data_IF_811712770807
#
_entry.id   IF_811712770807
#
_cell.length_a   1.000
_cell.length_b   1.000
_cell.length_c   1.000
_cell.angle_alpha   90.00
_cell.angle_beta   90.00
_cell.angle_gamma   90.00
#
_symmetry.space_group_name_H-M   'P 1'
#
loop_
_entity.id
_entity.type
_entity.pdbx_description
1 polymer ?
#
# COMPACT_ATOMS: atom_id res chain seq x y z
N UNK A 1 39.05 -9.32 4.01
CA UNK A 1 38.12 -9.07 4.75
C UNK A 1 37.47 -7.81 3.81
N UNK A 2 36.28 -8.14 3.49
CA UNK A 2 35.78 -6.56 2.10
C UNK A 2 34.53 -5.59 3.43
N UNK A 3 35.78 -4.65 3.12
CA UNK A 3 35.70 -3.35 3.91
C UNK A 3 34.12 -3.45 3.49
N UNK A 4 33.88 -3.07 2.12
CA UNK A 4 32.48 -2.69 1.72
C UNK A 4 31.72 -3.63 1.01
N UNK A 5 30.10 -4.08 1.27
CA UNK A 5 29.44 -4.77 0.60
C UNK A 5 28.57 -4.04 -0.20
N UNK A 6 28.07 -4.34 -1.07
CA UNK A 6 26.96 -3.64 -2.02
C UNK A 6 26.26 -4.54 -3.14
N UNK A 7 24.90 -3.61 -2.53
CA UNK A 7 23.93 -4.93 -3.47
C UNK A 7 22.80 -4.47 -4.33
N UNK A 8 22.44 -4.18 -5.88
CA UNK A 8 21.50 -3.46 -6.34
C UNK A 8 21.30 -3.92 -7.27
N UNK A 9 19.59 -4.04 -6.82
CA UNK A 9 18.98 -4.86 -7.82
C UNK A 9 17.45 -4.24 -8.53
N UNK A 10 17.18 -4.31 -9.76
CA UNK A 10 15.90 -4.13 -10.50
C UNK A 10 14.79 -4.66 -11.05
N UNK A 11 13.97 -4.95 -10.62
CA UNK A 11 12.70 -5.06 -11.17
C UNK A 11 11.63 -4.68 -12.19
N UNK A 12 11.05 -5.41 -13.05
CA UNK A 12 10.02 -4.43 -13.88
C UNK A 12 8.87 -5.65 -14.23
N UNK A 13 7.75 -5.29 -14.06
CA UNK A 13 6.62 -6.49 -14.10
C UNK A 13 5.51 -5.72 -14.98
N UNK A 14 4.97 -6.37 -15.90
CA UNK A 14 3.42 -6.22 -16.55
C UNK A 14 2.53 -7.22 -16.14
N UNK A 15 1.37 -6.86 -16.22
CA UNK A 15 0.04 -7.69 -16.05
C UNK A 15 -0.87 -6.66 -17.04
N UNK A 16 -1.35 -7.64 -18.46
CA UNK A 16 -2.46 -7.25 -18.96
C UNK A 16 -3.85 -7.79 -18.50
N UNK A 17 -4.43 -7.12 -18.64
CA UNK A 17 -6.16 -7.95 -18.01
C UNK A 17 -6.48 -8.85 -18.74
N UNK A 18 -8.14 -9.08 -18.05
CA UNK A 18 -8.22 -10.34 -19.45
C UNK A 18 -9.48 -10.04 -20.20
N UNK A 19 -9.85 -8.58 -19.73
CA UNK A 19 -11.35 -8.14 -20.77
C UNK A 19 -10.63 -7.83 -21.92
N UNK A 20 -11.41 -7.95 -22.94
CA UNK A 20 -11.22 -7.51 -24.55
C UNK A 20 -12.14 -5.98 -24.18
N UNK A 21 -11.51 -4.97 -25.01
CA UNK A 21 -12.72 -3.63 -25.25
C UNK A 21 -12.26 -2.89 -24.37
N UNK A 22 -11.46 -3.42 -23.24
CA UNK A 22 -10.67 -1.81 -22.22
C UNK A 22 -9.58 -2.64 -21.47
N UNK A 23 -8.74 -1.53 -21.53
CA UNK A 23 -7.18 -0.87 -20.70
C UNK A 23 -8.05 -1.42 -19.48
N UNK A 24 -7.12 -2.38 -19.31
CA UNK A 24 -7.10 -2.91 -17.82
C UNK A 24 -5.10 -3.51 -17.95
N UNK A 25 -4.82 -3.42 -16.81
CA UNK A 25 -3.37 -3.65 -16.42
C UNK A 25 -2.94 -3.46 -15.30
N UNK A 26 -1.78 -3.99 -14.56
CA UNK A 26 -0.50 -4.02 -13.79
C UNK A 26 0.94 -3.60 -14.25
N UNK A 27 1.38 -2.58 -14.09
CA UNK A 27 2.56 -2.25 -14.17
C UNK A 27 3.14 -1.75 -13.06
N UNK A 28 4.53 -2.31 -12.86
CA UNK A 28 4.93 -2.07 -11.90
C UNK A 28 7.09 -2.09 -12.07
N UNK A 29 7.37 -1.08 -11.40
CA UNK A 29 9.12 -1.18 -11.48
C UNK A 29 9.62 -1.34 -9.84
N UNK A 30 10.28 -1.72 -9.63
CA UNK A 30 11.26 -1.81 -8.15
C UNK A 30 12.58 -1.59 -8.02
N UNK A 31 13.55 -1.01 -7.68
CA UNK A 31 14.69 -0.81 -7.21
C UNK A 31 14.89 -1.54 -6.09
N UNK A 32 16.10 -1.61 -5.94
CA UNK A 32 16.51 -2.62 -3.98
C UNK A 32 17.99 -2.12 -4.09
N UNK A 33 18.91 -1.34 -3.53
CA UNK A 33 20.11 -0.97 -3.07
C UNK A 33 20.39 -0.97 -1.46
N UNK A 34 21.51 -2.08 -1.11
CA UNK A 34 22.38 -2.12 -0.08
C UNK A 34 23.70 -1.97 0.13
N UNK A 35 23.90 -0.76 0.74
CA UNK A 35 25.09 -0.48 1.08
C UNK A 35 25.48 -1.07 2.48
N UNK A 36 26.76 -1.80 2.93
CA UNK A 36 27.14 -2.24 3.81
C UNK A 36 28.86 -1.77 4.24
N UNK A 37 29.52 -0.76 4.88
CA UNK A 37 30.74 -0.82 5.12
C UNK A 37 30.66 -0.88 6.63
N UNK A 38 32.21 -1.77 6.81
CA UNK A 38 32.97 -1.79 8.07
C UNK A 38 34.13 -0.53 8.33
N UNK A 39 33.40 0.82 9.04
CA UNK A 39 34.04 1.78 9.21
C UNK A 39 35.11 1.62 9.92
N UNK A 40 35.31 0.87 10.98
CA UNK A 40 36.34 0.91 11.75
C UNK A 40 36.24 -0.81 11.99
N UNK A 41 37.34 -1.15 12.93
CA UNK A 41 37.58 -2.97 13.37
C UNK A 41 36.19 -2.97 14.40
N UNK A 42 35.31 -1.61 14.89
CA UNK A 42 34.19 -2.09 15.91
C UNK A 42 32.89 -1.48 15.36
N UNK A 43 33.06 -0.67 14.07
CA UNK A 43 32.01 -0.01 13.83
C UNK A 43 31.59 -0.06 12.33
N UNK A 44 30.33 -0.74 12.37
CA UNK A 44 29.64 -1.02 11.37
C UNK A 44 28.21 -0.29 10.35
N UNK A 45 28.25 0.19 9.51
CA UNK A 45 27.02 1.15 8.82
C UNK A 45 26.45 0.05 7.84
N UNK A 46 24.95 0.18 7.93
CA UNK A 46 24.66 -0.41 6.46
C UNK A 46 22.79 0.67 6.01
N UNK A 47 23.12 0.86 4.89
CA UNK A 47 21.41 1.48 4.17
C UNK A 47 21.05 0.70 3.48
N UNK A 48 19.63 0.23 3.60
CA UNK A 48 19.03 -0.17 2.52
C UNK A 48 18.24 0.43 2.30
N UNK A 49 18.00 0.42 0.59
CA UNK A 49 16.61 1.87 0.21
C UNK A 49 15.59 1.14 -0.79
N UNK A 50 15.07 0.68 -0.62
CA UNK A 50 13.37 0.06 -1.68
C UNK A 50 12.64 1.24 -2.30
N UNK A 51 12.59 1.20 -3.51
CA UNK A 51 11.68 1.96 -4.57
C UNK A 51 10.61 0.96 -5.18
N UNK A 52 9.76 1.42 -5.08
CA UNK A 52 8.50 0.46 -6.25
C UNK A 52 7.54 1.98 -6.77
N UNK A 53 7.81 1.82 -7.73
CA UNK A 53 6.34 2.65 -8.35
C UNK A 53 5.58 1.31 -9.33
N UNK A 54 4.30 1.11 -8.96
CA UNK A 54 2.98 0.77 -9.83
C UNK A 54 1.93 1.54 -10.25
N UNK A 55 2.00 0.95 -11.27
CA UNK A 55 0.44 1.76 -11.82
C UNK A 55 -0.12 0.53 -12.32
N UNK A 56 -1.96 1.22 -12.11
CA UNK A 56 -2.98 0.13 -11.96
C UNK A 56 -4.10 0.78 -12.86
N UNK A 57 -4.48 -0.04 -13.94
CA UNK A 57 -5.26 0.39 -14.80
C UNK A 57 -6.87 -0.29 -14.76
N UNK A 58 -7.97 -0.09 -14.49
CA UNK A 58 -9.14 -0.47 -14.60
C UNK A 58 -9.79 0.35 -15.64
N UNK A 59 -10.93 -0.42 -16.09
CA UNK A 59 -12.15 0.30 -17.17
C UNK A 59 -13.31 0.35 -16.34
N UNK A 60 -13.24 0.30 -14.96
CA UNK A 60 -14.33 0.55 -13.80
C UNK A 60 -14.23 2.09 -12.93
N UNK A 61 -15.30 2.68 -12.80
CA UNK A 61 -14.86 3.83 -11.99
C UNK A 61 -14.67 3.53 -10.81
N UNK A 62 -15.51 4.65 -9.74
CA UNK A 62 -14.92 4.33 -8.51
C UNK A 62 -15.64 3.74 -7.82
N UNK A 63 -15.08 3.05 -7.34
CA UNK A 63 -15.38 1.46 -6.97
C UNK A 63 -14.60 0.39 -7.57
N UNK A 64 -13.75 0.43 -8.40
CA UNK A 64 -12.79 -0.46 -9.34
C UNK A 64 -13.63 -1.67 -9.78
N UNK A 65 -13.01 -2.92 -10.12
CA UNK A 65 -13.71 -3.90 -10.23
C UNK A 65 -14.95 -4.52 -9.19
N UNK A 66 -16.36 -4.04 -9.74
CA UNK A 66 -17.20 -4.26 -8.65
C UNK A 66 -17.47 -5.49 -8.92
N UNK A 67 -17.63 -6.38 -7.38
CA UNK A 67 -18.83 -7.59 -7.53
C UNK A 67 -20.32 -7.25 -8.97
N UNK A 68 -20.67 -6.13 -9.17
CA UNK A 68 -21.82 -5.89 -9.86
C UNK A 68 -21.42 -5.91 -11.31
N UNK A 69 -20.31 -5.81 -11.88
CA UNK A 69 -19.61 -6.41 -13.22
C UNK A 69 -19.77 -7.46 -13.04
N UNK A 70 -18.95 -8.25 -12.59
CA UNK A 70 -18.59 -9.58 -13.26
C UNK A 70 -20.19 -10.28 -12.79
N UNK A 71 -20.88 -10.49 -11.93
CA UNK A 71 -22.46 -10.80 -11.59
C UNK A 71 -22.82 -10.67 -12.78
N UNK A 72 -22.95 -9.25 -13.29
CA UNK A 72 -23.65 -9.08 -14.63
C UNK A 72 -23.69 -9.48 -15.49
N UNK A 73 -21.82 -9.79 -15.79
CA UNK A 73 -21.61 -10.78 -16.57
C UNK A 73 -21.88 -12.36 -17.13
N UNK A 74 -22.04 -13.12 -15.93
CA UNK A 74 -22.51 -14.26 -15.45
C UNK A 74 -24.00 -14.33 -15.20
N UNK A 75 -24.55 -13.29 -15.54
CA UNK A 75 -26.14 -13.25 -15.60
C UNK A 75 -26.84 -13.41 -17.11
N UNK A 76 -26.07 -12.79 -17.86
CA UNK A 76 -26.06 -12.51 -19.31
C UNK A 76 -27.28 -14.17 -20.16
N UNK A 77 -27.69 -13.64 -20.67
CA UNK A 77 -28.53 -14.98 -21.26
C UNK A 77 -28.15 -14.99 -22.61
N UNK A 78 -27.49 -16.06 -23.23
CA UNK A 78 -27.07 -16.46 -24.78
C UNK A 78 -27.80 -16.42 -25.43
N UNK A 79 -28.88 -15.86 -25.03
CA UNK A 79 -30.68 -15.82 -26.16
C UNK A 79 -30.76 -14.57 -26.28
N UNK A 80 -30.32 -14.05 -25.84
CA UNK A 80 -30.11 -12.31 -26.39
C UNK A 80 -29.31 -11.70 -27.21
N UNK A 81 -29.74 -10.83 -27.86
CA UNK A 81 -29.13 -10.45 -29.03
C UNK A 81 -28.52 -9.04 -28.27
N UNK A 82 -26.65 -9.51 -28.99
CA UNK A 82 -26.01 -8.34 -28.42
C UNK A 82 -25.55 -6.76 -29.16
N UNK A 83 -26.34 -7.67 -30.43
CA UNK A 83 -25.88 -6.50 -31.59
C UNK A 83 -27.55 -6.39 -32.15
N UNK A 84 -27.54 -5.04 -31.75
CA UNK A 84 -28.49 -4.39 -33.46
C UNK A 84 -28.74 -4.77 -34.37
N UNK A 85 -29.50 -4.52 -35.53
CA UNK A 85 -29.68 -4.51 -36.71
C UNK A 85 -28.69 -3.54 -37.35
N UNK A 86 -28.43 -2.12 -36.32
CA UNK A 86 -27.51 -1.79 -37.15
C UNK A 86 -26.46 -1.74 -36.91
N UNK A 87 -25.43 -2.86 -35.73
CA UNK A 87 -24.32 -2.94 -35.84
C UNK A 87 -24.09 -2.72 -34.39
N UNK A 88 -24.78 -2.04 -33.98
CA UNK A 88 -24.49 -1.36 -32.69
C UNK A 88 -24.68 -2.28 -31.40
N UNK A 89 -23.53 -2.58 -29.84
CA UNK A 89 -24.39 -3.18 -29.23
C UNK A 89 -25.59 -2.93 -28.63
N UNK A 90 -25.86 -3.49 -27.64
CA UNK A 90 -27.48 -3.20 -27.03
C UNK A 90 -27.26 -3.02 -25.72
N UNK A 91 -28.03 -2.81 -25.05
CA UNK A 91 -28.31 -2.43 -23.56
C UNK A 91 -27.90 -3.95 -22.93
N UNK A 92 -28.07 -4.77 -23.63
CA UNK A 92 -27.85 -6.50 -23.28
C UNK A 92 -26.55 -7.40 -23.08
N UNK A 93 -25.69 -6.31 -23.07
CA UNK A 93 -24.28 -6.70 -23.11
C UNK A 93 -23.82 -5.70 -22.27
N UNK A 94 -22.55 -6.49 -21.89
CA UNK A 94 -21.87 -5.38 -21.12
C UNK A 94 -20.52 -4.61 -21.48
N UNK A 95 -20.40 -4.48 -23.09
CA UNK A 95 -19.60 -3.96 -23.71
C UNK A 95 -19.84 -2.61 -24.20
N UNK A 96 -20.74 -1.58 -23.74
CA UNK A 96 -21.23 -0.45 -24.34
C UNK A 96 -20.53 0.20 -22.80
N UNK A 97 -20.61 -0.60 -21.36
CA UNK A 97 -19.82 0.07 -20.24
C UNK A 97 -18.46 -0.15 -20.25
N UNK A 98 -17.92 -1.02 -20.78
CA UNK A 98 -16.49 -1.26 -20.94
C UNK A 98 -15.76 0.02 -22.37
N UNK A 99 -16.69 0.20 -23.11
CA UNK A 99 -16.06 1.46 -24.11
C UNK A 99 -16.38 2.30 -23.91
N UNK A 100 -17.26 3.13 -22.72
CA UNK A 100 -17.48 4.18 -22.38
C UNK A 100 -16.72 4.90 -22.17
N UNK A 101 -15.12 4.50 -21.79
CA UNK A 101 -13.46 5.86 -21.81
C UNK A 101 -14.15 6.21 -19.79
N UNK A 102 -14.93 5.25 -19.11
CA UNK A 102 -14.99 4.72 -17.21
C UNK A 102 -13.49 4.32 -17.63
N UNK A 103 -13.05 4.83 -16.62
CA UNK A 103 -11.87 4.13 -15.90
C UNK A 103 -11.26 4.81 -14.53
N UNK A 104 -10.27 3.79 -13.79
CA UNK A 104 -9.92 4.03 -12.50
C UNK A 104 -8.02 4.08 -13.26
N UNK A 105 -7.77 4.78 -12.45
CA UNK A 105 -6.16 4.88 -12.62
C UNK A 105 -5.78 5.33 -11.33
N UNK A 106 -4.65 3.97 -10.54
CA UNK A 106 -3.95 4.25 -8.93
C UNK A 106 -2.55 4.35 -10.00
N UNK A 107 -1.54 4.83 -9.11
CA UNK A 107 -0.56 4.97 -8.80
C UNK A 107 -0.13 5.06 -7.89
N UNK A 108 1.05 4.13 -7.29
CA UNK A 108 1.79 3.90 -6.07
C UNK A 108 2.84 4.13 -5.93
N UNK A 109 3.46 5.31 -5.11
CA UNK A 109 5.00 5.00 -5.37
C UNK A 109 4.96 4.86 -3.73
N UNK A 110 6.27 3.58 -3.49
CA UNK A 110 6.68 3.50 -2.47
C UNK A 110 8.06 3.71 -1.74
N UNK A 111 9.11 4.24 -1.22
CA UNK A 111 9.82 4.34 -0.55
C UNK A 111 10.24 3.83 0.88
N UNK A 112 11.48 2.93 0.71
CA UNK A 112 11.66 3.03 2.26
C UNK A 112 12.70 2.80 2.28
N UNK A 113 13.46 3.29 3.18
CA UNK A 113 15.36 3.43 3.46
C UNK A 113 14.88 3.18 5.23
N UNK A 114 16.13 2.33 5.49
CA UNK A 114 16.58 1.75 6.33
C UNK A 114 18.19 1.89 6.42
N UNK A 115 18.93 2.53 7.86
CA UNK A 115 20.13 2.93 8.23
C UNK A 115 20.30 2.27 9.65
N UNK A 116 21.35 1.45 9.48
CA UNK A 116 21.79 0.86 11.32
C UNK A 116 23.44 1.18 10.90
N UNK A 117 23.40 1.39 12.41
CA UNK A 117 24.48 1.38 12.74
C UNK A 117 24.96 0.36 14.03
N UNK A 118 26.27 -0.56 13.83
CA UNK A 118 26.34 -1.49 14.56
C UNK A 118 27.84 -1.32 15.30
N UNK A 119 28.30 -1.30 16.41
CA UNK A 119 29.43 -1.05 17.02
C UNK A 119 29.73 -2.25 17.78
N UNK A 120 30.60 -2.87 18.37
CA UNK A 120 31.02 -3.64 19.11
C UNK A 120 32.65 -3.18 19.33
N UNK A 121 32.15 -2.76 20.54
CA UNK A 121 33.34 -1.84 21.58
C UNK A 121 34.46 -3.00 22.42
N UNK A 122 33.64 -4.17 22.71
CA UNK A 122 34.48 -5.28 22.86
C UNK A 122 33.77 -6.46 22.54
N UNK A 123 35.03 -7.57 22.38
CA UNK A 123 33.84 -8.70 22.37
C UNK A 123 32.80 -9.17 22.58
N UNK A 124 32.03 -9.83 22.02
CA UNK A 124 30.59 -10.26 22.54
C UNK A 124 29.77 -9.57 23.20
N UNK A 125 30.21 -7.89 22.46
CA UNK A 125 29.59 -6.69 23.15
C UNK A 125 29.00 -5.75 21.90
N UNK A 126 27.29 -5.95 21.63
CA UNK A 126 26.80 -5.09 20.73
C UNK A 126 26.00 -4.71 20.79
N UNK A 127 26.23 -2.80 20.30
CA UNK A 127 25.29 -1.60 20.14
C UNK A 127 24.69 -1.38 18.77
N UNK A 128 23.53 -1.72 18.90
CA UNK A 128 22.49 -1.21 17.42
C UNK A 128 22.02 -0.18 17.67
N UNK A 129 21.79 0.78 16.55
CA UNK A 129 20.88 1.54 16.34
C UNK A 129 20.59 1.56 14.89
N UNK A 130 18.76 1.35 14.56
CA UNK A 130 18.97 1.48 13.44
C UNK A 130 17.03 2.41 13.45
N UNK A 131 17.52 3.09 12.28
CA UNK A 131 15.71 3.52 11.96
C UNK A 131 15.18 3.46 10.52
N UNK A 132 14.26 3.76 10.79
CA UNK A 132 13.45 3.64 8.88
C UNK A 132 12.39 4.26 8.93
N UNK A 133 13.29 5.05 7.72
CA UNK A 133 11.63 5.74 7.29
C UNK A 133 10.84 5.29 5.89
N UNK A 134 9.79 5.21 5.97
CA UNK A 134 8.89 4.68 4.94
C UNK A 134 7.79 5.47 4.50
N UNK A 135 8.01 6.15 3.18
CA UNK A 135 6.47 6.65 2.30
C UNK A 135 6.23 6.23 1.23
N UNK A 136 4.73 6.47 1.78
CA UNK A 136 3.83 5.70 0.58
C UNK A 136 2.90 6.60 0.11
N UNK A 137 2.93 6.81 -0.90
CA UNK A 137 1.97 7.92 -1.91
C UNK A 137 0.95 6.76 -2.72
N UNK A 138 -0.38 7.52 -2.69
CA UNK A 138 -1.23 6.48 -3.50
C UNK A 138 -1.57 7.93 -4.11
N UNK A 139 -1.69 7.51 -5.86
CA UNK A 139 -2.56 8.93 -6.62
C UNK A 139 -4.26 8.12 -7.37
N UNK A 140 -5.06 8.21 -7.00
CA UNK A 140 -5.83 7.40 -7.46
C UNK A 140 -6.82 8.39 -8.62
N UNK A 141 -7.23 7.81 -9.65
CA UNK A 141 -8.35 9.23 -10.41
C UNK A 141 -9.25 8.34 -11.22
N UNK A 142 -10.15 8.35 -11.18
CA UNK A 142 -11.40 7.42 -11.67
C UNK A 142 -12.72 8.64 -12.16
N UNK A 143 -12.94 8.14 -12.99
CA UNK A 143 -13.50 8.45 -14.50
C UNK A 143 -15.27 7.51 -14.62
N UNK A 144 -16.15 7.84 -14.02
CA UNK A 144 -17.81 7.49 -14.46
C UNK A 144 -18.11 8.56 -15.65
N UNK A 145 -18.54 7.82 -16.79
CA UNK A 145 -19.44 7.98 -17.77
C UNK A 145 -20.46 7.08 -18.13
N UNK A 146 -21.07 7.41 -18.39
CA UNK A 146 -22.74 6.61 -19.06
C UNK A 146 -22.39 6.67 -20.38
N UNK A 147 -22.18 5.66 -20.49
CA UNK A 147 -22.57 4.63 -22.19
C UNK A 147 -24.02 5.21 -22.93
N UNK A 148 -23.87 5.44 -24.28
CA UNK A 148 -24.99 5.06 -25.14
C UNK A 148 -25.26 4.23 -25.15
N UNK A 149 -26.54 3.56 -25.41
CA UNK A 149 -26.67 2.12 -25.18
C UNK A 149 -28.28 2.21 -26.45
N UNK A 150 -28.17 1.04 -26.95
CA UNK A 150 -29.30 0.79 -27.98
C UNK A 150 -30.43 -0.29 -27.23
N UNK A 151 -31.68 -0.20 -28.06
CA UNK A 151 -32.27 -1.96 -27.62
C UNK A 151 -32.13 -2.39 -28.86
N UNK A 152 -32.41 -3.27 -28.92
CA UNK A 152 -32.68 -4.77 -29.95
C UNK A 152 -33.42 -4.38 -31.07
N UNK A 153 -34.62 -3.31 -31.29
CA UNK A 153 -35.00 -2.84 -32.19
C UNK A 153 -33.82 -1.83 -33.31
N UNK A 154 -32.56 -1.79 -32.60
CA UNK A 154 -32.25 -0.72 -33.31
C UNK A 154 -32.65 0.58 -33.51
N UNK A 155 -33.44 1.51 -32.96
CA UNK A 155 -34.45 2.60 -33.00
C UNK A 155 -33.75 3.29 -32.05
N UNK A 156 -34.28 2.78 -31.03
CA UNK A 156 -34.72 3.37 -29.54
C UNK A 156 -32.81 2.95 -28.62
N UNK A 157 -32.55 4.72 -27.78
CA UNK A 157 -31.38 4.77 -27.54
C UNK A 157 -31.44 4.88 -26.09
N UNK A 158 -31.02 4.68 -25.07
CA UNK A 158 -30.66 5.31 -23.94
C UNK A 158 -29.33 6.04 -22.75
N UNK A 159 -29.48 6.18 -21.79
CA UNK A 159 -28.19 6.16 -21.11
C UNK A 159 -27.96 4.83 -20.42
N UNK A 160 -26.75 4.48 -20.26
CA UNK A 160 -26.70 3.12 -19.59
C UNK A 160 -26.23 3.38 -18.21
N UNK A 161 -27.40 3.66 -17.02
CA UNK A 161 -27.68 3.87 -15.79
C UNK A 161 -27.69 2.67 -15.21
N UNK A 162 -26.34 2.48 -14.78
CA UNK A 162 -26.33 1.21 -13.79
C UNK A 162 -25.45 1.24 -12.32
N UNK A 163 -26.66 1.21 -11.35
CA UNK A 163 -26.00 1.55 -10.36
C UNK A 163 -24.80 1.39 -9.67
N UNK A 164 -25.03 -0.22 -9.79
CA UNK A 164 -24.08 -1.21 -9.48
C UNK A 164 -22.72 -1.12 -9.60
N UNK A 165 -22.99 0.03 -11.01
CA UNK A 165 -21.35 -0.24 -11.65
C UNK A 165 -21.06 1.29 -11.45
N UNK A 166 -21.49 2.37 -10.52
CA UNK A 166 -21.36 3.55 -10.44
C UNK A 166 -21.34 4.43 -11.21
N UNK A 167 -22.20 4.48 -12.30
CA UNK A 167 -22.39 5.03 -13.40
C UNK A 167 -22.94 6.44 -12.58
N UNK A 168 -22.89 7.93 -13.83
CA UNK A 168 -23.75 8.34 -13.36
C UNK A 168 -24.23 9.02 -14.82
N UNK A 169 -25.22 9.64 -14.61
CA UNK A 169 -25.60 10.50 -15.73
C UNK A 169 -24.96 11.24 -16.62
N UNK A 170 -24.88 12.23 -15.65
CA UNK A 170 -24.23 13.53 -16.82
C UNK A 170 -22.47 13.34 -16.41
N UNK A 171 -21.55 12.32 -16.07
CA UNK A 171 -20.36 11.62 -15.49
C UNK A 171 -20.10 12.31 -14.25
N UNK A 172 -18.89 11.86 -14.15
CA UNK A 172 -18.35 11.46 -12.28
C UNK A 172 -16.98 11.67 -12.73
N UNK A 173 -16.32 12.77 -12.11
CA UNK A 173 -14.43 12.17 -11.82
C UNK A 173 -14.46 12.39 -10.61
N UNK A 174 -13.67 11.84 -10.31
CA UNK A 174 -13.10 11.08 -8.63
C UNK A 174 -11.71 11.10 -8.31
N UNK A 175 -10.54 12.27 -7.38
CA UNK A 175 -9.41 12.26 -7.46
C UNK A 175 -9.36 11.96 -6.24
N UNK A 176 -8.44 11.13 -5.82
CA UNK A 176 -7.80 10.93 -4.31
C UNK A 176 -6.29 11.26 -4.19
N UNK A 177 -5.94 11.67 -3.47
CA UNK A 177 -4.26 11.78 -2.94
C UNK A 177 -4.18 11.13 -1.50
N UNK A 178 -3.61 9.71 -1.47
CA UNK A 178 -2.90 9.27 0.02
C UNK A 178 -1.68 9.75 0.25
N UNK A 179 -1.19 10.09 1.56
CA UNK A 179 0.46 10.40 1.84
C UNK A 179 0.26 9.62 3.12
N UNK A 180 1.33 8.25 3.43
CA UNK A 180 1.55 7.80 4.83
C UNK A 180 3.10 7.72 4.76
N UNK A 181 3.31 8.31 6.04
CA UNK A 181 4.94 8.65 6.81
C UNK A 181 4.58 6.96 7.73
N UNK A 182 5.66 6.80 7.60
CA UNK A 182 5.90 5.63 8.70
C UNK A 182 7.17 5.80 9.70
N UNK A 183 7.90 5.81 10.72
CA UNK A 183 8.96 6.04 11.19
C UNK A 183 9.22 5.13 12.02
N UNK A 184 10.53 4.27 12.02
CA UNK A 184 11.08 3.67 13.51
C UNK A 184 11.95 3.81 13.59
N UNK A 185 12.66 3.81 14.72
CA UNK A 185 14.02 3.75 15.67
C UNK A 185 13.91 2.56 16.73
N UNK A 186 15.46 1.72 16.50
CA UNK A 186 15.15 1.12 17.34
C UNK A 186 16.62 1.47 18.17
N UNK A 187 17.21 1.01 19.50
CA UNK A 187 18.27 1.24 20.05
C UNK A 187 18.50 0.33 20.76
N UNK A 188 19.28 -0.83 20.54
CA UNK A 188 19.47 -1.88 21.26
C UNK A 188 20.69 -2.07 22.20
N UNK A 189 20.90 -3.13 22.99
CA UNK A 189 22.39 -3.70 23.18
C UNK A 189 22.38 -5.16 23.61
N UNK A 190 23.30 -6.14 23.10
CA UNK A 190 23.52 -7.12 23.65
C UNK A 190 24.99 -7.63 24.22
N UNK A 191 24.66 -8.06 25.10
CA UNK A 191 26.23 -8.88 25.71
C UNK A 191 25.98 -10.44 25.55
N UNK A 192 26.97 -10.99 25.48
CA UNK A 192 27.05 -12.70 25.46
C UNK A 192 28.20 -12.75 26.49
N UNK A 193 28.06 -13.30 27.50
CA UNK A 193 29.48 -14.37 27.97
C UNK A 193 29.17 -15.94 28.81
N UNK A 194 30.47 -16.00 28.49
CA UNK A 194 30.39 -17.57 28.85
C UNK A 194 31.59 -17.65 30.16
N UNK A 195 30.68 -18.35 31.19
CA UNK A 195 31.84 -19.04 32.61
C UNK A 195 31.08 -20.39 32.86
N UNK A 196 32.87 -21.08 32.45
CA UNK A 196 32.71 -22.90 32.51
C UNK A 196 31.57 -23.24 31.05
N UNK A 197 30.09 -23.89 32.16
CA UNK A 197 28.96 -24.40 31.40
C UNK A 197 28.34 -23.90 31.20
N UNK A 198 28.09 -22.62 31.60
CA UNK A 198 26.60 -21.34 31.45
C UNK A 198 27.19 -20.72 30.24
N UNK A 199 26.28 -20.59 29.56
CA UNK A 199 25.92 -19.22 28.77
C UNK A 199 25.18 -18.59 28.86
N UNK A 200 25.41 -16.97 29.08
CA UNK A 200 24.32 -16.17 28.95
C UNK A 200 24.24 -14.99 27.97
N UNK A 201 22.95 -14.92 27.61
CA UNK A 201 23.21 -13.34 25.84
C UNK A 201 21.60 -12.45 26.88
N UNK A 202 22.62 -11.31 27.13
CA UNK A 202 21.40 -10.42 27.75
C UNK A 202 21.14 -9.25 26.51
N UNK A 203 20.04 -8.96 26.45
CA UNK A 203 19.46 -7.82 25.63
C UNK A 203 18.46 -6.78 26.32
N UNK A 204 19.04 -5.75 25.95
CA UNK A 204 17.80 -4.76 26.45
C UNK A 204 18.23 -3.69 25.11
N UNK A 205 16.75 -3.12 25.47
CA UNK A 205 16.40 -2.03 23.86
C UNK A 205 15.18 -1.31 23.83
N UNK A 206 15.22 -0.05 23.17
CA UNK A 206 13.98 0.50 23.47
C UNK A 206 14.25 0.05 21.50
N UNK A 207 12.10 0.95 21.22
CA UNK A 207 11.83 0.81 20.17
C UNK A 207 10.99 2.29 20.18
N UNK A 208 11.20 3.09 19.21
CA UNK A 208 9.44 3.70 18.78
C UNK A 208 9.13 3.84 17.16
N UNK A 209 7.90 4.29 17.34
CA UNK A 209 7.03 4.24 15.44
C UNK A 209 5.97 5.19 15.50
N UNK A 210 6.36 6.05 14.72
CA UNK A 210 5.55 6.73 14.74
C UNK A 210 4.45 6.40 12.96
N UNK A 211 3.32 6.52 13.03
CA UNK A 211 2.75 6.64 11.71
C UNK A 211 1.49 7.60 11.62
N UNK A 212 1.48 8.48 10.22
CA UNK A 212 0.47 9.48 10.15
C UNK A 212 0.67 8.96 8.49
N UNK A 213 -1.38 9.43 8.16
CA UNK A 213 -1.51 8.81 6.78
C UNK A 213 -2.55 10.47 6.74
N UNK A 214 -2.82 10.70 5.36
CA UNK A 214 -3.54 12.23 4.94
C UNK A 214 -4.30 11.38 4.03
N UNK A 215 -5.53 11.41 3.66
CA UNK A 215 -5.96 11.48 2.47
C UNK A 215 -6.83 13.14 2.33
N UNK A 216 -6.84 13.36 1.04
CA UNK A 216 -7.52 14.13 0.35
C UNK A 216 -8.34 13.47 -0.83
N UNK A 217 -9.54 13.47 -0.89
CA UNK A 217 -10.65 12.88 -1.83
C UNK A 217 -11.52 14.40 -2.14
N UNK A 218 -11.65 14.50 -3.68
CA UNK A 218 -12.28 15.77 -4.41
C UNK A 218 -13.57 14.80 -5.30
N UNK A 219 -14.40 14.70 -5.54
CA UNK A 219 -15.04 14.17 -6.57
C UNK A 219 -16.45 15.36 -7.05
N UNK A 220 -16.64 15.40 -8.44
CA UNK A 220 -17.50 16.23 -8.78
C UNK A 220 -18.24 15.09 -10.37
N UNK A 221 -19.91 15.95 -10.51
CA UNK A 221 -20.81 15.17 -11.32
C UNK A 221 -20.94 16.39 -12.65
N UNK A 222 -21.46 16.47 -13.58
CA UNK A 222 -21.89 17.17 -14.44
C UNK A 222 -20.34 17.42 -15.31
N UNK A 223 -19.67 16.56 -15.90
CA UNK A 223 -18.52 17.21 -16.30
C UNK A 223 -18.46 17.77 -18.14
N UNK A 224 -18.17 18.93 -17.74
CA UNK A 224 -17.91 19.77 -19.72
C UNK A 224 -17.09 18.69 -20.44
N UNK A 225 -16.28 18.08 -20.01
CA UNK A 225 -15.22 17.54 -20.95
C UNK A 225 -15.40 15.88 -20.71
N UNK A 226 -15.24 15.08 -20.49
CA UNK A 226 -15.21 13.08 -20.37
C UNK A 226 -13.85 12.96 -20.54
N UNK A 227 -13.23 13.34 -21.59
CA UNK A 227 -12.01 13.34 -22.34
C UNK A 227 -11.00 14.12 -21.39
N UNK A 228 -11.21 14.82 -21.12
CA UNK A 228 -10.62 15.70 -20.32
C UNK A 228 -10.70 16.39 -18.37
N UNK A 229 -10.93 15.31 -17.80
CA UNK A 229 -11.79 15.64 -16.67
C UNK A 229 -10.95 16.61 -16.19
N UNK A 230 -12.36 17.27 -14.97
CA UNK A 230 -11.49 17.89 -13.98
C UNK A 230 -12.30 18.20 -12.63
N UNK A 231 -11.93 18.18 -11.91
CA UNK A 231 -12.82 19.06 -10.73
C UNK A 231 -13.06 20.22 -10.74
N UNK A 232 -12.40 21.08 -11.32
CA UNK A 232 -13.03 22.72 -11.38
C UNK A 232 -13.88 23.05 -11.96
N UNK A 233 -14.04 22.37 -13.51
CA UNK A 233 -15.53 22.71 -14.27
C UNK A 233 -15.97 21.99 -14.56
N UNK A 234 -16.41 20.85 -13.40
CA UNK A 234 -17.68 20.39 -13.63
C UNK A 234 -18.96 20.91 -12.69
N UNK A 235 -20.17 21.08 -13.17
CA UNK A 235 -21.17 21.80 -13.41
C UNK A 235 -22.02 21.39 -12.20
N UNK A 236 -21.89 20.09 -11.91
CA UNK A 236 -22.72 19.14 -10.79
C UNK A 236 -22.25 20.04 -9.34
N UNK A 237 -22.84 18.64 -7.99
CA UNK A 237 -21.92 18.49 -6.71
C UNK A 237 -20.56 18.62 -6.64
N UNK A 238 -19.91 19.13 -6.06
CA UNK A 238 -18.27 19.13 -5.74
C UNK A 238 -18.43 18.52 -4.34
N UNK A 239 -17.86 17.53 -3.94
CA UNK A 239 -17.56 16.96 -2.93
C UNK A 239 -16.14 16.51 -2.46
N UNK A 240 -15.64 17.53 -1.16
CA UNK A 240 -14.10 17.55 -1.07
C UNK A 240 -14.01 16.53 1.03
N UNK A 241 -13.05 15.88 0.67
CA UNK A 241 -13.47 14.81 2.05
C UNK A 241 -11.77 15.05 2.49
N UNK A 242 -11.27 15.76 3.65
CA UNK A 242 -10.02 15.68 4.00
C UNK A 242 -9.73 14.68 5.43
N UNK A 243 -8.86 13.45 5.65
CA UNK A 243 -9.27 12.98 6.68
C UNK A 243 -7.73 12.75 6.85
N UNK A 244 -7.19 12.42 8.24
CA UNK A 244 -5.67 12.58 8.62
C UNK A 244 -6.04 11.40 9.81
N UNK A 245 -5.14 10.29 10.10
CA UNK A 245 -4.98 9.37 11.04
C UNK A 245 -3.44 9.58 11.24
N UNK A 246 -3.28 9.50 12.85
CA UNK A 246 -1.87 8.88 13.11
C UNK A 246 -2.09 8.28 14.48
N UNK A 247 -0.71 7.45 14.47
CA UNK A 247 -0.46 6.78 16.06
C UNK A 247 1.04 6.69 16.37
N UNK A 248 1.08 6.67 17.53
CA UNK A 248 2.98 6.46 18.14
C UNK A 248 2.40 5.32 19.24
N UNK A 249 3.50 4.78 18.81
CA UNK A 249 4.40 3.76 20.09
C UNK A 249 5.96 3.87 20.88
N UNK A 250 5.71 3.37 21.43
CA UNK A 250 7.30 3.28 22.33
C UNK A 250 7.18 1.95 23.46
N UNK A 251 8.61 1.64 23.00
CA UNK A 251 8.55 -0.03 24.01
C UNK A 251 10.22 0.23 24.71
N UNK A 252 10.06 -0.06 25.86
CA UNK A 252 11.55 -0.59 26.55
C UNK A 252 11.01 -2.10 26.39
N UNK A 253 12.35 -2.91 25.85
CA UNK A 253 12.42 -4.65 26.04
C UNK A 253 13.56 -4.95 26.31
N UNK A 254 13.43 -5.90 27.33
CA UNK A 254 14.81 -7.14 27.72
C UNK A 254 14.49 -8.68 27.49
N UNK A 255 15.48 -8.83 27.31
CA UNK A 255 15.40 -10.68 26.91
C UNK A 255 17.06 -11.04 28.14
N UNK A 256 16.62 -12.06 28.16
CA UNK A 256 17.89 -12.69 28.79
C UNK A 256 17.20 -14.53 28.44
N UNK A 257 18.50 -15.12 27.80
CA UNK A 257 19.30 -16.23 27.40
C UNK A 257 19.82 -16.78 28.43
N UNK A 258 19.48 -17.84 28.86
CA UNK A 258 20.58 -18.81 29.65
C UNK A 258 20.72 -20.37 28.58
N UNK A 259 21.83 -20.85 28.74
CA UNK A 259 21.89 -21.88 28.32
C UNK A 259 23.12 -23.25 29.43
N UNK A 260 22.62 -23.98 29.79
CA UNK A 260 23.81 -24.59 30.57
C UNK A 260 24.09 -25.90 29.88
N UNK A 261 25.39 -26.07 29.38
CA UNK A 261 26.01 -27.42 28.95
C UNK A 261 24.97 -27.83 27.25
N UNK A 262 24.36 -26.69 26.67
CA UNK A 262 23.54 -27.25 25.38
C UNK A 262 22.12 -28.22 25.59
N UNK A 263 22.12 -28.39 27.10
CA UNK A 263 21.54 -29.23 27.81
C UNK A 263 19.78 -28.59 28.42
N UNK A 264 19.61 -27.35 28.72
CA UNK A 264 18.91 -26.57 29.90
C UNK A 264 19.00 -25.47 28.86
N UNK A 265 17.85 -25.00 28.78
CA UNK A 265 18.07 -23.72 27.65
C UNK A 265 16.41 -23.29 28.32
N UNK A 266 17.02 -21.94 28.61
CA UNK A 266 15.51 -21.06 29.64
C UNK A 266 16.16 -19.88 28.90
N UNK A 267 14.71 -19.13 28.26
CA UNK A 267 14.39 -17.75 27.65
C UNK A 267 13.66 -16.31 28.33
N UNK A 268 14.08 -15.82 28.62
CA UNK A 268 12.64 -14.63 29.41
C UNK A 268 12.90 -13.19 28.63
N UNK A 269 11.64 -12.88 28.56
CA UNK A 269 11.40 -11.69 27.82
C UNK A 269 10.76 -10.93 28.46
N UNK A 270 10.93 -9.75 28.25
CA UNK A 270 9.71 -8.77 28.52
C UNK A 270 9.55 -7.46 27.67
N UNK A 271 8.54 -7.21 27.75
CA UNK A 271 7.88 -5.46 27.17
C UNK A 271 7.07 -5.04 28.21
N UNK A 272 7.82 -3.42 27.83
CA UNK A 272 6.69 -2.23 28.76
C UNK A 272 6.67 -0.99 27.14
N UNK A 273 5.48 -1.49 26.95
CA UNK A 273 5.05 -0.82 25.70
C UNK A 273 3.74 0.48 25.89
N UNK A 274 4.33 1.62 25.37
CA UNK A 274 3.03 2.63 25.48
C UNK A 274 2.50 3.06 23.98
N UNK A 275 1.05 2.83 24.20
CA UNK A 275 0.85 3.59 22.62
C UNK A 275 -0.32 5.00 22.60
N UNK A 276 -0.07 5.60 21.43
CA UNK A 276 -0.93 6.99 21.60
C UNK A 276 -2.74 6.89 21.59
N UNK A 277 -3.00 5.44 21.06
CA UNK A 277 -4.29 5.08 20.56
C UNK A 277 -4.92 4.87 21.82
N UNK A 278 -4.35 4.89 23.04
CA UNK A 278 -5.20 4.67 24.68
C UNK A 278 -5.48 5.94 25.16
N UNK A 279 -6.25 6.20 25.99
CA UNK A 279 -6.51 7.35 26.80
C UNK A 279 -5.23 7.34 27.63
N UNK A 280 -5.30 8.94 28.24
CA UNK A 280 -3.80 9.12 29.08
C UNK A 280 -4.12 8.73 30.33
N UNK A 281 -3.24 7.70 30.76
CA UNK A 281 -3.46 7.03 32.14
C UNK A 281 -3.57 5.20 32.00
N UNK A 282 -3.53 5.04 30.65
CA UNK A 282 -4.08 3.40 30.12
C UNK A 282 -3.09 3.04 29.03
N UNK A 283 -2.33 3.90 28.81
CA UNK A 283 -1.32 3.75 27.57
C UNK A 283 -0.32 3.05 27.75
N UNK A 284 0.36 2.33 29.01
CA UNK A 284 1.29 1.79 29.05
C UNK A 284 0.89 0.36 29.31
N UNK A 285 1.48 -0.76 28.86
CA UNK A 285 1.26 -2.32 29.06
C UNK A 285 2.38 -3.06 29.55
N UNK A 286 2.68 -4.06 30.42
CA UNK A 286 3.74 -4.65 30.40
C UNK A 286 3.53 -6.45 30.03
N UNK A 287 4.47 -6.38 29.52
CA UNK A 287 4.32 -7.65 28.49
C UNK A 287 5.28 -9.05 28.66
N UNK A 288 5.39 -9.83 29.53
CA UNK A 288 6.46 -10.84 30.10
C UNK A 288 6.39 -12.33 29.53
N UNK A 289 6.87 -13.03 29.40
CA UNK A 289 6.92 -14.04 28.43
C UNK A 289 8.38 -15.08 28.94
N UNK A 290 8.21 -16.40 28.67
CA UNK A 290 9.28 -16.91 29.75
C UNK A 290 8.65 -18.47 28.17
#
# INVERSE_FOLDING_TARGET
>A
TKAVQYYVSGGFYNEDGILRFADMGYKRFNVNASFTAQMTSWLKASVNTKFMNGTQDTPFGDGGLSYGFFHSLARFRQTVCDIDPNGHYTELTMIPYLQSGTYTKKKRNNFNITAKLQAQPIKDWYITVDATLRYNNVDYNALNVAPKIYAADGVTTSLGLRDELGVAKDGKYTTQKSNTHYYTINAYTNYSFEVEKNSITALVGFQGEDWSTGLLKNAVTGLYSPTNPNVADGTGDKVVYDARSSWATLGVFGRINYDYDGRYLVEFNCRYDCSSRFAKGHRWGFFPSV
#
